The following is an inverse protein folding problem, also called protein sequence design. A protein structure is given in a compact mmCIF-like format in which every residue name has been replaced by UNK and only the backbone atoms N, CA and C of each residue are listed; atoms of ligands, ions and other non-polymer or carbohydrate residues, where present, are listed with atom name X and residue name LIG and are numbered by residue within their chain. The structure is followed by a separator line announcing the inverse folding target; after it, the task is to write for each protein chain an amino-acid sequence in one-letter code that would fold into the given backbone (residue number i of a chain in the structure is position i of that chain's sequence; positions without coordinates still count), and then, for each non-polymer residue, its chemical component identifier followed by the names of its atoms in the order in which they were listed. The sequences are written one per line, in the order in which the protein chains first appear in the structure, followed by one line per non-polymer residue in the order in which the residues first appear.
data_IF_707598362135
#
_entry.id   IF_707598362135
#
_cell.length_a   1.000
_cell.length_b   1.000
_cell.length_c   1.000
_cell.angle_alpha   90.00
_cell.angle_beta   90.00
_cell.angle_gamma   90.00
#
_symmetry.space_group_name_H-M   'P 1'
#
loop_
_entity.id
_entity.type
_entity.pdbx_description
1 polymer ?
#
# COMPACT_ATOMS: atom_id res chain seq x y z
N UNK A 1 -15.86 -6.77 -24.64
CA UNK A 1 -16.72 -7.30 -23.51
C UNK A 1 -15.34 -7.35 -22.43
N UNK A 2 -16.12 -7.08 -21.14
CA UNK A 2 -14.01 -7.06 -20.45
C UNK A 2 -13.87 -8.78 -19.88
N UNK A 3 -12.32 -8.99 -19.51
CA UNK A 3 -11.55 -9.99 -19.14
C UNK A 3 -11.95 -10.48 -17.89
N UNK A 4 -12.77 -9.28 -16.85
CA UNK A 4 -13.21 -9.81 -15.76
C UNK A 4 -14.47 -10.45 -15.58
N UNK A 5 -15.40 -9.89 -17.18
CA UNK A 5 -16.82 -10.87 -16.56
C UNK A 5 -16.56 -12.45 -17.55
N UNK A 6 -15.56 -12.58 -17.80
CA UNK A 6 -15.43 -13.84 -18.66
C UNK A 6 -14.89 -14.95 -17.13
N UNK A 7 -14.12 -14.01 -16.30
CA UNK A 7 -13.31 -15.11 -15.36
C UNK A 7 -14.35 -15.27 -14.04
N UNK A 8 -15.54 -14.24 -14.38
CA UNK A 8 -16.98 -14.23 -13.18
C UNK A 8 -17.82 -15.59 -13.73
N UNK A 9 -18.01 -15.57 -14.79
CA UNK A 9 -18.24 -16.81 -15.26
C UNK A 9 -17.52 -17.87 -15.38
N UNK A 10 -16.61 -18.31 -15.94
CA UNK A 10 -15.30 -19.18 -15.30
C UNK A 10 -15.94 -19.85 -14.08
N UNK A 11 -15.61 -18.65 -12.45
CA UNK A 11 -15.71 -19.07 -11.55
C UNK A 11 -17.44 -19.86 -10.94
N UNK A 12 -18.32 -19.35 -11.89
CA UNK A 12 -19.65 -19.27 -11.48
C UNK A 12 -19.83 -20.76 -11.92
N UNK A 13 -19.41 -21.14 -13.09
CA UNK A 13 -19.53 -22.68 -13.65
C UNK A 13 -18.61 -23.42 -12.57
N UNK A 14 -17.65 -23.29 -12.27
CA UNK A 14 -16.81 -24.03 -11.55
C UNK A 14 -17.52 -24.36 -10.25
N UNK A 15 -18.35 -23.66 -9.56
CA UNK A 15 -18.57 -22.99 -8.35
C UNK A 15 -20.01 -24.16 -8.42
N UNK A 16 -20.58 -23.93 -9.14
CA UNK A 16 -22.04 -24.34 -9.73
C UNK A 16 -22.68 -25.77 -9.76
N UNK A 17 -21.09 -25.82 -10.79
CA UNK A 17 -20.42 -27.05 -11.58
C UNK A 17 -21.54 -28.09 -12.89
N UNK A 18 -22.49 -26.44 -13.22
CA UNK A 18 -23.37 -26.63 -14.09
C UNK A 18 -23.50 -24.99 -14.97
N UNK A 19 -23.29 -25.27 -16.29
CA UNK A 19 -23.84 -23.80 -17.14
C UNK A 19 -24.65 -23.22 -17.30
N UNK A 20 -25.74 -24.18 -16.71
CA UNK A 20 -27.45 -23.62 -16.61
C UNK A 20 -27.57 -23.26 -15.42
N UNK A 21 -27.06 -23.60 -14.26
CA UNK A 21 -27.11 -22.85 -12.92
C UNK A 21 -25.96 -22.10 -13.05
N UNK A 22 -24.82 -22.03 -13.53
CA UNK A 22 -23.92 -20.38 -13.03
C UNK A 22 -24.50 -19.57 -13.84
N UNK A 23 -25.46 -19.71 -15.38
CA UNK A 23 -26.00 -18.96 -16.53
C UNK A 23 -27.27 -18.30 -15.30
N UNK A 24 -28.52 -19.17 -14.48
CA UNK A 24 -29.21 -18.73 -13.63
C UNK A 24 -28.75 -17.90 -12.55
N UNK A 25 -27.50 -17.89 -12.08
CA UNK A 25 -27.05 -17.12 -10.98
C UNK A 25 -26.49 -15.79 -11.67
N UNK A 26 -25.88 -15.45 -12.66
CA UNK A 26 -25.78 -14.58 -13.00
C UNK A 26 -26.34 -13.73 -13.85
N UNK A 27 -27.54 -14.27 -14.10
CA UNK A 27 -28.89 -13.13 -14.55
C UNK A 27 -28.06 -13.47 -16.44
N UNK A 28 -27.73 -14.64 -16.94
CA UNK A 28 -26.97 -14.92 -18.61
C UNK A 28 -27.97 -15.78 -19.17
N UNK A 29 -27.58 -15.85 -20.39
CA UNK A 29 -28.50 -17.19 -20.75
C UNK A 29 -27.47 -18.52 -21.01
N UNK A 30 -27.87 -19.60 -20.60
CA UNK A 30 -26.43 -20.38 -21.45
C UNK A 30 -25.76 -20.47 -22.48
N UNK A 31 -26.24 -19.97 -23.65
CA UNK A 31 -25.63 -19.45 -24.71
C UNK A 31 -24.31 -18.90 -24.13
N UNK A 32 -24.62 -17.84 -23.36
CA UNK A 32 -23.77 -16.69 -23.19
C UNK A 32 -22.78 -17.22 -22.22
N UNK A 33 -23.02 -18.13 -21.23
CA UNK A 33 -21.41 -18.71 -20.53
C UNK A 33 -21.01 -19.61 -21.27
N UNK A 34 -21.55 -20.81 -21.85
CA UNK A 34 -20.83 -21.26 -23.06
C UNK A 34 -19.59 -20.32 -23.57
N UNK A 35 -20.19 -19.48 -24.64
CA UNK A 35 -19.37 -18.54 -25.46
C UNK A 35 -18.11 -17.65 -24.52
N UNK A 36 -18.45 -17.48 -23.34
CA UNK A 36 -17.31 -17.34 -22.43
C UNK A 36 -16.03 -17.87 -22.14
N UNK A 37 -16.72 -19.02 -21.76
CA UNK A 37 -15.91 -20.66 -21.35
C UNK A 37 -15.18 -21.09 -22.93
N UNK A 38 -15.93 -20.94 -24.01
CA UNK A 38 -14.67 -21.17 -24.88
C UNK A 38 -13.77 -20.37 -25.19
N UNK A 39 -14.47 -18.86 -25.27
CA UNK A 39 -13.47 -17.58 -25.36
C UNK A 39 -12.13 -18.07 -24.81
N UNK A 40 -12.40 -18.20 -23.51
CA UNK A 40 -11.19 -18.25 -22.51
C UNK A 40 -10.33 -19.77 -22.68
N UNK A 41 -11.09 -20.87 -22.90
CA UNK A 41 -10.09 -21.92 -23.43
C UNK A 41 -9.67 -22.47 -24.99
N UNK A 42 -10.15 -21.44 -25.67
CA UNK A 42 -9.44 -20.72 -27.08
C UNK A 42 -8.23 -20.04 -26.61
N UNK A 43 -8.31 -18.72 -25.87
CA UNK A 43 -7.09 -18.19 -25.51
C UNK A 43 -6.18 -18.74 -24.82
N UNK A 44 -6.37 -19.68 -23.74
CA UNK A 44 -5.64 -20.47 -23.22
C UNK A 44 -4.82 -21.99 -24.08
N UNK A 45 -5.53 -22.18 -24.81
CA UNK A 45 -4.97 -23.49 -25.63
C UNK A 45 -5.40 -24.78 -25.00
N UNK A 46 -5.87 -25.10 -24.08
CA UNK A 46 -6.31 -25.80 -22.87
C UNK A 46 -7.87 -25.99 -22.66
N UNK A 47 -8.78 -27.02 -22.84
CA UNK A 47 -9.69 -27.26 -22.18
C UNK A 47 -9.60 -26.90 -20.06
N UNK A 48 -10.90 -25.83 -19.74
CA UNK A 48 -11.13 -25.54 -18.63
C UNK A 48 -11.90 -26.56 -17.99
N UNK A 49 -12.73 -27.01 -18.57
CA UNK A 49 -13.53 -28.42 -17.70
C UNK A 49 -13.72 -29.85 -19.19
N UNK A 50 -14.24 -30.27 -17.59
CA UNK A 50 -14.79 -31.83 -18.79
C UNK A 50 -15.72 -32.09 -18.50
N UNK A 51 -16.99 -32.35 -19.06
CA UNK A 51 -18.48 -32.70 -19.34
C UNK A 51 -18.28 -33.90 -18.73
N UNK A 52 -19.16 -33.82 -17.57
CA UNK A 52 -19.45 -35.49 -16.64
C UNK A 52 -21.35 -35.61 -16.74
N UNK A 53 -21.65 -37.00 -16.38
CA UNK A 53 -22.59 -36.86 -16.02
C UNK A 53 -23.92 -36.39 -14.90
N UNK A 54 -22.68 -35.45 -14.33
CA UNK A 54 -23.15 -34.72 -12.80
C UNK A 54 -23.47 -33.02 -13.33
N UNK A 55 -22.66 -33.12 -14.38
CA UNK A 55 -22.83 -31.71 -15.11
C UNK A 55 -21.11 -31.38 -15.43
N UNK A 56 -20.80 -30.46 -14.82
CA UNK A 56 -19.29 -29.56 -15.50
C UNK A 56 -17.86 -30.06 -14.08
N UNK A 57 -16.71 -30.48 -14.76
CA UNK A 57 -15.91 -30.48 -13.16
C UNK A 57 -14.87 -29.93 -14.38
N UNK A 58 -13.55 -29.12 -13.10
CA UNK A 58 -12.38 -28.49 -13.46
C UNK A 58 -11.49 -29.72 -13.92
N UNK A 59 -10.78 -29.23 -14.90
CA UNK A 59 -9.57 -30.26 -15.35
C UNK A 59 -8.53 -29.56 -14.75
N UNK A 60 -7.46 -30.13 -14.88
CA UNK A 60 -5.66 -29.30 -14.04
C UNK A 60 -5.61 -27.88 -14.35
N UNK A 61 -6.00 -27.99 -15.80
CA UNK A 61 -6.11 -26.49 -16.30
C UNK A 61 -6.84 -25.39 -15.28
N UNK A 62 -7.84 -25.92 -15.68
CA UNK A 62 -9.49 -25.16 -14.64
C UNK A 62 -8.90 -25.20 -13.22
N UNK A 63 -8.59 -26.27 -12.93
CA UNK A 63 -7.91 -26.07 -10.92
C UNK A 63 -6.74 -24.87 -10.83
N UNK A 64 -5.91 -24.77 -11.71
CA UNK A 64 -5.11 -23.86 -12.05
C UNK A 64 -5.52 -22.50 -12.02
N UNK A 65 -6.26 -22.13 -12.79
CA UNK A 65 -6.96 -21.10 -12.98
C UNK A 65 -7.97 -20.50 -12.03
N UNK A 66 -8.83 -21.62 -11.29
CA UNK A 66 -9.22 -21.07 -10.29
C UNK A 66 -8.97 -20.67 -9.08
N UNK A 67 -7.62 -21.72 -8.85
CA UNK A 67 -7.16 -21.12 -7.87
C UNK A 67 -6.53 -19.38 -7.47
N UNK A 68 -5.80 -19.16 -8.84
CA UNK A 68 -5.41 -18.17 -9.33
C UNK A 68 -6.50 -17.02 -8.86
N UNK A 69 -7.76 -17.39 -9.69
CA UNK A 69 -8.50 -16.33 -10.33
C UNK A 69 -9.18 -16.14 -8.77
N UNK A 70 -8.69 -16.79 -7.39
CA UNK A 70 -9.63 -16.49 -6.30
C UNK A 70 -8.71 -15.48 -5.26
N UNK A 71 -7.85 -15.89 -5.29
CA UNK A 71 -6.91 -14.96 -5.16
C UNK A 71 -6.66 -13.61 -5.73
N UNK A 72 -6.98 -13.53 -7.28
CA UNK A 72 -7.27 -12.19 -8.10
C UNK A 72 -8.53 -11.11 -7.34
N UNK A 73 -9.64 -12.30 -6.95
CA UNK A 73 -10.77 -11.74 -6.44
C UNK A 73 -10.64 -10.84 -5.72
N UNK A 74 -9.76 -11.93 -3.87
CA UNK A 74 -9.63 -11.31 -2.86
C UNK A 74 -8.93 -9.94 -2.63
N UNK A 75 -8.01 -9.95 -3.67
CA UNK A 75 -6.75 -8.78 -4.14
C UNK A 75 -7.55 -7.54 -4.43
N UNK A 76 -8.99 -7.94 -5.92
CA UNK A 76 -9.60 -6.55 -5.90
C UNK A 76 -10.82 -6.21 -4.80
N UNK A 77 -11.36 -7.28 -4.29
CA UNK A 77 -12.43 -7.04 -3.25
C UNK A 77 -11.20 -6.00 -1.91
N UNK A 78 -10.36 -6.66 -1.72
CA UNK A 78 -9.32 -5.45 -0.84
C UNK A 78 -8.85 -4.18 -0.89
N UNK A 79 -8.50 -4.38 -2.43
CA UNK A 79 -8.66 -2.83 -3.17
C UNK A 79 -9.92 -2.06 -3.35
N UNK A 80 -10.70 -2.82 -3.39
CA UNK A 80 -12.11 -1.87 -3.25
C UNK A 80 -12.39 -1.41 -2.10
N UNK A 81 -12.11 -2.20 -1.06
CA UNK A 81 -12.60 -2.31 0.27
C UNK A 81 -11.68 -0.34 0.76
N UNK A 82 -10.25 -1.31 0.92
CA UNK A 82 -9.97 0.06 1.25
C UNK A 82 -9.74 1.66 0.07
N UNK A 83 -10.16 1.61 -1.28
CA UNK A 83 -10.18 2.42 -1.38
C UNK A 83 -11.41 3.10 -1.18
N UNK A 84 -12.56 2.43 -0.71
CA UNK A 84 -13.86 2.93 0.05
C UNK A 84 -13.82 3.54 1.05
N UNK A 85 -12.20 2.90 2.19
CA UNK A 85 -11.92 3.78 3.07
C UNK A 85 -11.55 4.93 3.04
N UNK A 86 -11.06 4.91 2.07
CA UNK A 86 -10.02 6.15 1.55
C UNK A 86 -11.19 7.41 1.35
N UNK A 87 -11.95 6.58 0.51
CA UNK A 87 -12.90 8.08 0.00
C UNK A 87 -14.58 8.27 1.26
N UNK A 88 -14.64 7.04 1.53
CA UNK A 88 -15.33 7.51 2.87
C UNK A 88 -14.61 7.98 3.82
N UNK A 89 -13.37 8.46 3.97
CA UNK A 89 -12.57 8.91 4.78
C UNK A 89 -13.27 8.72 5.99
N UNK A 90 -12.97 8.08 6.42
CA UNK A 90 -12.99 6.75 7.87
C UNK A 90 -12.60 8.00 9.07
N UNK A 91 -13.05 8.83 9.49
CA UNK A 91 -12.82 10.38 10.13
C UNK A 91 -11.91 9.82 10.98
N UNK A 92 -10.49 9.95 10.62
CA UNK A 92 -9.44 9.88 11.33
C UNK A 92 -8.46 9.08 11.11
N UNK A 93 -8.35 8.63 10.18
CA UNK A 93 -7.29 7.88 9.59
C UNK A 93 -6.28 8.77 8.87
N UNK A 94 -4.75 9.09 9.20
CA UNK A 94 -3.85 9.31 8.71
C UNK A 94 -2.72 9.10 8.26
N UNK A 95 -2.40 9.20 7.01
CA UNK A 95 -1.05 8.51 6.43
C UNK A 95 0.20 9.93 6.94
N UNK A 96 1.37 9.54 7.56
CA UNK A 96 2.57 10.50 7.66
C UNK A 96 4.22 9.35 7.54
N UNK A 97 4.30 10.61 6.02
CA UNK A 97 5.60 10.22 5.98
C UNK A 97 6.75 10.91 6.88
N UNK A 98 7.71 10.01 7.13
CA UNK A 98 8.39 11.11 7.76
C UNK A 98 10.32 10.43 7.62
N UNK A 99 11.13 11.59 7.31
CA UNK A 99 12.67 10.70 7.32
C UNK A 99 13.10 10.23 8.73
N UNK A 100 14.24 9.30 8.86
CA UNK A 100 14.86 8.55 9.94
C UNK A 100 14.67 9.12 10.77
N UNK A 101 15.33 10.46 11.24
CA UNK A 101 14.81 10.88 12.76
C UNK A 101 13.81 11.22 13.24
N UNK A 102 13.10 12.32 12.69
CA UNK A 102 11.98 12.65 12.95
C UNK A 102 10.82 11.57 13.24
N UNK A 103 11.14 10.24 12.06
CA UNK A 103 10.12 8.88 12.45
C UNK A 103 10.12 8.12 13.88
N UNK A 104 12.10 8.50 14.08
CA UNK A 104 12.23 7.47 15.62
C UNK A 104 12.35 7.94 16.44
N UNK A 105 12.34 9.39 16.75
CA UNK A 105 12.51 9.83 18.05
C UNK A 105 11.75 11.43 18.12
N UNK A 106 10.80 11.78 17.31
CA UNK A 106 10.21 12.82 17.01
C UNK A 106 8.52 12.56 17.10
N UNK A 107 8.25 12.10 16.34
CA UNK A 107 6.88 11.53 15.95
C UNK A 107 6.26 10.88 16.76
N UNK A 108 7.31 9.61 17.00
CA UNK A 108 5.97 9.12 18.16
C UNK A 108 5.55 9.24 19.31
N UNK A 109 6.56 10.41 19.65
CA UNK A 109 6.04 11.21 21.30
C UNK A 109 5.37 12.01 21.37
N UNK A 110 5.11 12.65 20.14
CA UNK A 110 3.98 13.60 19.78
C UNK A 110 2.83 12.73 19.18
N UNK A 111 2.85 12.07 18.19
CA UNK A 111 1.99 11.37 18.20
C UNK A 111 0.55 10.36 18.92
N UNK A 112 1.81 9.90 20.65
CA UNK A 112 0.95 8.98 21.74
C UNK A 112 0.66 10.26 22.17
N UNK A 113 0.70 11.89 22.03
CA UNK A 113 -0.03 12.57 22.78
C UNK A 113 -1.50 12.56 22.06
N UNK A 114 -1.23 13.14 20.57
CA UNK A 114 -2.35 13.54 19.84
C UNK A 114 -3.33 12.22 19.35
N UNK A 115 -3.15 10.88 19.68
CA UNK A 115 -3.71 10.01 19.63
C UNK A 115 -4.30 9.68 21.12
N UNK A 116 -4.03 9.83 22.06
CA UNK A 116 -5.18 10.07 23.33
C UNK A 116 -6.01 10.84 22.90
N UNK A 117 -5.88 12.34 23.15
CA UNK A 117 -6.69 13.33 22.41
C UNK A 117 -7.62 13.15 21.70
N UNK A 118 -7.52 12.23 20.56
CA UNK A 118 -8.28 11.73 19.47
C UNK A 118 -8.39 10.03 19.06
N UNK A 119 -8.89 9.42 20.06
CA UNK A 119 -9.13 7.77 20.16
C UNK A 119 -10.02 7.90 18.78
N UNK A 120 -10.79 8.47 17.84
CA UNK A 120 -11.20 8.36 16.96
C UNK A 120 -10.17 8.38 15.58
N UNK A 121 -8.98 8.39 15.68
CA UNK A 121 -7.75 8.91 14.71
C UNK A 121 -6.88 7.75 14.87
N UNK A 122 -6.78 6.93 13.84
CA UNK A 122 -5.54 6.15 13.23
C UNK A 122 -4.71 6.75 12.51
N UNK A 123 -3.21 6.88 13.17
CA UNK A 123 -2.17 6.92 12.02
C UNK A 123 -1.23 6.15 11.65
N UNK A 124 -0.69 6.12 10.35
CA UNK A 124 -0.01 5.19 9.75
C UNK A 124 0.90 5.81 9.62
N UNK A 125 2.57 5.63 10.47
CA UNK A 125 3.71 6.55 10.52
C UNK A 125 4.74 5.72 9.32
N UNK A 126 5.34 5.85 8.53
CA UNK A 126 6.22 5.40 7.39
C UNK A 126 7.64 6.18 7.71
N UNK A 127 7.99 5.63 8.28
CA UNK A 127 9.69 6.04 8.19
C UNK A 127 10.84 5.28 7.18
N UNK A 128 11.63 6.54 6.68
CA UNK A 128 12.85 5.88 5.73
C UNK A 128 13.58 7.54 5.48
N UNK A 129 14.39 6.56 3.90
CA UNK A 129 14.76 8.01 3.73
C UNK A 129 14.22 9.36 3.67
N UNK A 130 14.96 10.38 3.66
CA UNK A 130 13.97 10.97 3.26
C UNK A 130 13.32 11.92 2.16
N UNK A 131 14.70 11.25 0.62
CA UNK A 131 14.18 11.64 -0.68
C UNK A 131 13.34 10.83 -0.70
N UNK A 132 12.90 9.36 -0.16
CA UNK A 132 12.01 8.09 -1.00
C UNK A 132 10.39 8.80 -0.51
N UNK A 133 10.77 8.97 0.84
CA UNK A 133 9.79 9.63 1.53
C UNK A 133 8.96 10.96 1.37
N UNK A 134 10.19 11.78 0.19
CA UNK A 134 9.62 13.05 -0.41
C UNK A 134 8.98 12.76 -1.48
N UNK A 135 9.53 11.54 -2.25
CA UNK A 135 9.45 11.24 -3.99
C UNK A 135 7.24 10.35 -3.58
N UNK A 136 7.29 10.00 -2.55
CA UNK A 136 5.84 9.26 -2.20
C UNK A 136 5.03 10.03 -1.72
N UNK A 137 5.31 11.39 -1.66
CA UNK A 137 4.43 12.55 -0.72
C UNK A 137 4.03 13.00 -2.16
N UNK A 138 4.84 13.09 -3.01
CA UNK A 138 4.78 13.98 -4.40
C UNK A 138 3.85 13.25 -4.98
N UNK A 139 4.04 11.60 -4.89
CA UNK A 139 2.89 10.93 -5.93
C UNK A 139 1.38 10.96 -5.01
N UNK A 140 1.81 11.50 -4.02
CA UNK A 140 0.03 11.84 -3.50
C UNK A 140 -0.20 10.69 -2.45
N UNK A 141 0.73 9.29 -1.82
CA UNK A 141 0.89 8.45 -1.04
C UNK A 141 0.37 8.57 0.38
N UNK A 142 0.51 9.84 0.82
CA UNK A 142 1.09 10.04 2.18
C UNK A 142 0.35 11.51 1.85
N UNK A 143 -0.18 12.18 3.53
CA UNK A 143 -0.89 13.56 3.65
C UNK A 143 -0.14 14.57 4.40
N UNK A 144 0.80 13.86 5.15
CA UNK A 144 1.89 14.55 5.70
C UNK A 144 2.89 13.93 5.27
N UNK A 145 4.35 14.91 5.34
CA UNK A 145 5.62 14.44 4.65
C UNK A 145 6.55 15.82 6.00
N UNK A 146 7.38 14.59 7.30
CA UNK A 146 8.21 15.50 7.99
C UNK A 146 9.93 14.97 7.68
N UNK A 147 9.95 16.14 7.36
CA UNK A 147 11.67 16.10 6.72
C UNK A 147 12.38 16.99 7.47
N UNK A 148 13.95 16.43 7.49
CA UNK A 148 15.35 16.27 8.16
C UNK A 148 15.83 17.61 7.54
N UNK A 149 15.71 18.17 6.06
CA UNK A 149 15.80 18.99 5.19
C UNK A 149 14.44 19.69 4.42
N UNK A 150 14.74 20.85 3.66
CA UNK A 150 13.68 21.56 2.79
C UNK A 150 13.91 21.19 1.56
N UNK A 151 12.93 20.53 0.88
CA UNK A 151 13.37 20.08 -0.16
C UNK A 151 13.33 21.27 -1.11
N UNK A 152 14.21 21.48 -2.53
CA UNK A 152 13.51 22.25 -3.75
C UNK A 152 12.57 22.37 -3.76
N UNK A 153 11.76 24.13 -4.35
CA UNK A 153 10.98 24.02 -4.85
C UNK A 153 9.62 23.70 -4.31
N UNK A 154 9.66 23.71 -2.62
CA UNK A 154 8.41 23.50 -1.68
C UNK A 154 8.42 25.29 -1.26
N UNK A 155 7.10 25.61 -1.38
CA UNK A 155 7.15 26.75 -0.36
C UNK A 155 5.93 27.06 0.62
N UNK A 156 5.19 25.67 0.64
CA UNK A 156 4.23 25.71 2.02
C UNK A 156 4.74 24.66 2.55
N UNK A 157 5.96 25.08 3.66
CA UNK A 157 6.26 24.37 5.03
C UNK A 157 6.28 24.96 5.89
N UNK A 158 5.92 24.10 6.96
CA UNK A 158 5.70 24.62 8.51
C UNK A 158 6.76 24.26 9.28
N UNK A 159 7.91 24.59 9.87
CA UNK A 159 9.33 24.57 10.64
C UNK A 159 8.53 23.99 12.18
N UNK A 160 8.49 22.70 12.41
CA UNK A 160 7.94 21.99 13.31
C UNK A 160 8.91 21.74 14.40
N UNK A 161 10.19 21.68 14.02
CA UNK A 161 10.98 21.70 15.25
C UNK A 161 12.91 22.30 14.16
N UNK A 162 13.54 22.16 15.58
CA UNK A 162 15.27 22.73 15.22
C UNK A 162 16.09 21.75 16.01
N UNK A 163 17.06 21.42 15.33
CA UNK A 163 17.88 20.74 16.14
C UNK A 163 19.41 21.54 16.19
N UNK A 164 20.27 21.10 16.89
CA UNK A 164 21.76 20.83 16.85
C UNK A 164 22.20 19.76 17.09
N UNK A 165 23.21 19.96 16.22
CA UNK A 165 24.21 19.41 15.87
C UNK A 165 25.19 19.58 16.80
N UNK A 166 25.49 18.59 17.36
CA UNK A 166 26.91 18.76 18.75
C UNK A 166 27.48 17.79 17.95
N UNK A 167 29.24 17.85 17.69
CA UNK A 167 29.98 16.84 17.36
C UNK A 167 30.84 16.20 18.44
N UNK A 168 30.73 14.93 18.69
CA UNK A 168 31.41 13.78 19.78
C UNK A 168 32.98 13.52 19.48
N UNK A 169 33.24 13.43 19.91
CA UNK A 169 34.72 12.74 19.63
C UNK A 169 35.43 12.09 21.47
N UNK A 170 36.25 10.85 21.21
CA UNK A 170 37.01 10.24 22.09
C UNK A 170 37.51 11.54 22.98
N UNK A 171 37.84 11.32 24.63
CA UNK A 171 38.43 11.92 25.13
C UNK A 171 40.24 11.93 24.59
N UNK A 172 40.66 10.69 24.32
CA UNK A 172 41.85 10.73 24.02
C UNK A 172 41.70 10.90 22.18
N UNK A 173 40.94 11.92 21.90
CA UNK A 173 41.36 12.75 20.34
C UNK A 173 42.42 13.73 20.52
N UNK A 174 43.19 13.89 19.65
CA UNK A 174 44.35 15.13 19.74
C UNK A 174 43.23 16.47 19.14
N UNK A 175 42.04 15.74 18.60
CA UNK A 175 41.36 17.30 18.25
C UNK A 175 40.12 17.69 19.41
N UNK A 176 40.55 16.89 20.45
CA UNK A 176 39.45 17.47 21.58
C UNK A 176 39.68 19.06 21.88
N UNK A 177 38.80 19.93 22.05
CA UNK A 177 38.76 21.40 22.10
C UNK A 177 39.27 22.28 20.57
N UNK A 178 39.48 21.50 19.84
CA UNK A 178 39.59 22.49 18.69
C UNK A 178 38.48 22.87 18.41
N UNK A 179 38.16 24.58 17.52
CA UNK A 179 37.12 25.46 17.01
C UNK A 179 36.82 24.34 15.81
N UNK A 180 35.08 23.65 15.96
CA UNK A 180 34.59 23.77 14.84
C UNK A 180 33.79 24.90 13.89
N UNK A 181 34.82 24.27 12.49
CA UNK A 181 34.35 25.51 11.89
C UNK A 181 32.54 25.44 11.39
N UNK A 182 32.41 26.79 11.69
CA UNK A 182 30.88 27.49 12.07
C UNK A 182 29.98 27.59 10.71
N UNK A 183 29.35 26.63 10.06
CA UNK A 183 28.82 27.17 9.16
C UNK A 183 27.48 27.99 9.72
N UNK A 184 27.19 28.95 9.10
CA UNK A 184 25.70 29.95 9.77
C UNK A 184 24.30 29.40 10.35
N UNK A 185 24.60 28.07 10.34
CA UNK A 185 23.30 27.12 10.44
C UNK A 185 23.97 26.63 11.84
N UNK A 186 25.20 26.02 12.43
CA UNK A 186 25.65 25.32 13.38
C UNK A 186 25.93 26.21 14.94
N UNK A 187 25.22 26.38 15.67
CA UNK A 187 25.64 27.25 16.75
C UNK A 187 26.33 26.54 18.14
N UNK A 188 26.84 24.66 18.18
CA UNK A 188 27.37 23.89 18.99
C UNK A 188 29.07 24.13 18.80
N UNK A 189 30.04 23.95 20.10
CA UNK A 189 31.15 23.75 20.17
C UNK A 189 31.60 22.15 20.58
N UNK A 190 32.52 21.91 20.50
CA UNK A 190 32.67 19.77 21.23
C UNK A 190 32.23 19.61 22.10
N UNK A 191 31.88 18.92 22.22
CA UNK A 191 31.49 18.56 24.42
C UNK A 191 32.24 17.04 24.39
N UNK A 192 33.17 16.75 25.46
CA UNK A 192 33.52 15.44 25.77
C UNK A 192 32.85 14.84 26.65
N UNK A 193 32.73 13.77 26.38
CA UNK A 193 31.81 12.83 27.24
C UNK A 193 32.84 12.07 27.66
#
# INVERSE_FOLDING_TARGET
MSYLQALAVFIAVAEEKSFSAAAKKLSLTQPTVSFHIDGMERKFGCPLFVRTRRGADLTVFGRTLYENTRMVQELLDRTERKIKDLCQGVAGQVTIGAGTIPGEYILPLLLAQFLREHPGVSVNLISGDSQSIFHSWQEGCMSICVLGFLPPGISDVEIVWTDEIIPVASPQMHLAGFPFPRGSSCKGGWRLF
#
